data_IF_053964664625
#
_entry.id   IF_053964664625
#
_cell.length_a   1.000
_cell.length_b   1.000
_cell.length_c   1.000
_cell.angle_alpha   90.00
_cell.angle_beta   90.00
_cell.angle_gamma   90.00
#
_symmetry.space_group_name_H-M   'P 1'
#
loop_
_entity.id
_entity.type
_entity.pdbx_description
1 polymer ?
#
# COMPACT_ATOMS: atom_id res chain seq x y z
N UNK A 1 -8.87 -33.74 0.62
CA UNK A 1 -7.86 -33.10 0.95
C UNK A 1 -6.62 -32.40 1.27
N UNK A 2 -6.12 -32.39 -0.26
CA UNK A 2 -5.09 -31.75 -0.93
C UNK A 2 -5.39 -30.36 -0.99
N UNK A 3 -6.36 -30.09 -2.28
CA UNK A 3 -7.10 -28.30 -1.89
C UNK A 3 -7.39 -27.90 -0.64
N UNK A 4 -7.67 -28.03 0.04
CA UNK A 4 -8.37 -27.41 1.89
C UNK A 4 -6.71 -27.32 2.49
N UNK A 5 -6.04 -27.58 2.06
CA UNK A 5 -4.34 -27.06 2.87
C UNK A 5 -3.64 -26.10 1.87
N UNK A 6 -4.14 -26.52 0.28
CA UNK A 6 -3.13 -25.83 -0.46
C UNK A 6 -3.89 -23.88 -0.20
N UNK A 7 -5.27 -24.18 -0.10
CA UNK A 7 -6.41 -22.50 -0.12
C UNK A 7 -5.45 -21.98 1.47
N UNK A 8 -5.66 -22.85 2.85
CA UNK A 8 -5.08 -22.74 3.87
C UNK A 8 -3.66 -21.86 3.79
N UNK A 9 -2.64 -22.48 3.18
CA UNK A 9 -1.18 -21.87 2.86
C UNK A 9 -1.22 -20.83 2.45
N UNK A 10 -1.75 -20.31 1.31
CA UNK A 10 -2.27 -19.38 0.31
C UNK A 10 -2.86 -18.30 1.19
N UNK A 11 -3.47 -18.33 2.00
CA UNK A 11 -4.64 -17.44 3.13
C UNK A 11 -3.30 -17.05 4.13
N UNK A 12 -2.68 -18.03 4.58
CA UNK A 12 -1.56 -17.28 5.10
C UNK A 12 -0.20 -16.91 4.77
N UNK A 13 0.18 -16.99 3.87
CA UNK A 13 1.03 -16.73 2.49
C UNK A 13 0.66 -14.38 2.71
N UNK A 14 -1.00 -14.77 1.98
CA UNK A 14 -1.07 -13.46 1.87
C UNK A 14 -1.32 -12.50 3.03
N UNK A 15 -1.83 -13.11 4.01
CA UNK A 15 -2.20 -12.85 5.27
C UNK A 15 -0.43 -11.71 6.39
N UNK A 16 0.52 -12.89 5.95
CA UNK A 16 1.96 -12.60 6.05
C UNK A 16 2.71 -11.37 4.81
N UNK A 17 1.90 -11.22 4.22
CA UNK A 17 2.59 -10.32 3.03
C UNK A 17 2.12 -9.07 3.36
N UNK A 18 0.26 -9.58 3.56
CA UNK A 18 0.10 -7.81 4.02
C UNK A 18 0.71 -7.24 5.47
N UNK A 19 1.00 -7.96 6.16
CA UNK A 19 1.46 -7.56 7.48
C UNK A 19 2.75 -6.85 7.14
N UNK A 20 4.24 -7.86 7.04
CA UNK A 20 4.84 -7.75 6.05
C UNK A 20 4.92 -6.25 5.53
N UNK A 21 4.25 -6.06 4.69
CA UNK A 21 4.19 -4.04 3.59
C UNK A 21 3.34 -3.36 4.79
N UNK A 22 2.96 -3.71 5.70
CA UNK A 22 2.63 -2.62 6.80
C UNK A 22 3.41 -2.41 7.58
N UNK A 23 4.30 -2.99 8.11
CA UNK A 23 5.59 -2.89 9.09
C UNK A 23 6.61 -2.21 8.16
N UNK A 24 7.15 -2.22 7.10
CA UNK A 24 8.28 -1.55 6.41
C UNK A 24 6.80 -0.13 6.21
N UNK A 25 5.99 0.14 6.03
CA UNK A 25 5.38 1.14 5.97
C UNK A 25 5.20 1.63 4.28
N UNK A 26 5.39 0.51 3.70
CA UNK A 26 4.71 0.88 2.05
C UNK A 26 3.26 -0.06 1.61
N UNK A 27 2.50 0.96 1.46
CA UNK A 27 1.46 0.69 1.19
C UNK A 27 1.16 0.02 -0.70
N UNK A 28 0.65 -0.57 -0.53
CA UNK A 28 0.36 -1.22 -2.18
C UNK A 28 -0.53 -0.02 -2.66
N UNK A 29 -0.16 -0.55 -3.96
CA UNK A 29 -1.06 0.80 -4.92
C UNK A 29 -2.49 0.92 -4.79
N UNK A 30 -2.96 -0.97 -4.71
CA UNK A 30 -4.56 -1.44 -4.63
C UNK A 30 -5.26 -0.89 -3.11
N UNK A 31 -4.19 -0.83 -2.17
CA UNK A 31 -4.98 0.09 -0.90
C UNK A 31 -4.62 1.32 -0.61
N UNK A 32 -3.82 2.03 -1.78
CA UNK A 32 -4.19 3.40 -1.69
C UNK A 32 -5.29 3.90 -2.87
N UNK A 33 -5.40 2.81 -4.01
CA UNK A 33 -6.71 3.16 -4.97
C UNK A 33 -7.86 3.33 -3.85
N UNK A 34 -8.04 2.10 -3.69
CA UNK A 34 -9.25 1.94 -2.43
C UNK A 34 -9.47 2.95 -1.48
N UNK A 35 -8.43 3.39 -0.57
CA UNK A 35 -8.36 4.29 0.52
C UNK A 35 -8.60 5.92 -0.48
N UNK A 36 -8.05 5.91 -1.67
CA UNK A 36 -8.50 7.43 -2.22
C UNK A 36 -9.88 7.30 -2.90
N UNK A 37 -10.67 6.30 -3.55
CA UNK A 37 -12.40 5.81 -3.70
C UNK A 37 -12.84 6.04 -2.49
N UNK A 38 -12.58 5.72 -1.11
CA UNK A 38 -13.21 5.66 -0.44
C UNK A 38 -13.60 6.41 0.68
N UNK A 39 -12.64 7.72 0.80
CA UNK A 39 -12.24 8.76 1.68
C UNK A 39 -11.99 10.10 0.93
N UNK A 40 -11.72 9.76 -0.50
CA UNK A 40 -11.38 10.73 -1.30
C UNK A 40 -12.13 11.06 -2.76
N UNK A 41 -13.44 10.40 -2.93
CA UNK A 41 -14.49 10.38 -3.81
C UNK A 41 -14.07 12.07 -4.91
N UNK A 42 -14.18 11.98 -6.03
CA UNK A 42 -13.73 12.83 -7.03
C UNK A 42 -12.60 13.50 -7.32
N UNK A 43 -11.78 12.98 -6.08
CA UNK A 43 -10.20 13.57 -6.21
C UNK A 43 -9.68 12.61 -7.65
N UNK A 44 -8.49 12.77 -8.34
CA UNK A 44 -7.77 12.21 -9.25
C UNK A 44 -7.00 11.29 -8.19
N UNK A 45 -6.80 10.15 -8.68
CA UNK A 45 -6.00 8.87 -8.00
C UNK A 45 -4.52 9.13 -9.05
N UNK A 46 -3.30 8.99 -8.24
CA UNK A 46 -2.04 8.92 -9.07
C UNK A 46 -1.92 7.87 -9.42
N UNK A 47 -1.30 7.63 -10.63
CA UNK A 47 -1.09 6.36 -11.61
C UNK A 47 0.03 5.58 -10.65
N UNK A 48 0.22 4.73 -11.19
CA UNK A 48 1.45 3.51 -10.10
C UNK A 48 2.49 4.63 -10.01
N UNK A 49 3.26 4.95 -10.86
CA UNK A 49 4.90 5.10 -11.08
C UNK A 49 4.70 6.62 -10.31
N UNK A 50 3.96 7.42 -10.58
CA UNK A 50 3.69 9.01 -9.61
C UNK A 50 3.45 8.28 -7.97
N UNK A 51 2.41 7.27 -7.65
CA UNK A 51 2.40 7.25 -6.34
C UNK A 51 3.95 6.61 -5.82
N UNK A 52 4.55 5.68 -6.73
CA UNK A 52 6.34 4.87 -6.46
C UNK A 52 6.74 6.00 -6.42
N UNK A 53 7.46 6.86 -7.15
CA UNK A 53 8.05 7.87 -7.26
C UNK A 53 7.68 8.96 -5.55
N UNK A 54 6.53 8.91 -5.22
CA UNK A 54 6.24 9.72 -4.42
C UNK A 54 6.86 9.23 -2.72
N UNK A 55 6.15 8.21 -3.08
CA UNK A 55 7.02 7.15 -1.49
C UNK A 55 8.10 7.02 -1.70
N UNK A 56 9.05 6.90 -2.63
CA UNK A 56 10.88 6.95 -2.66
C UNK A 56 11.32 8.46 -2.06
N UNK A 57 10.53 9.09 -2.72
CA UNK A 57 10.43 10.79 -1.93
C UNK A 57 10.36 11.10 -0.92
N UNK A 58 9.02 10.80 -0.46
CA UNK A 58 8.61 10.41 1.20
C UNK A 58 9.88 9.69 2.19
N UNK A 59 10.22 8.41 1.20
CA UNK A 59 11.22 7.81 2.49
C UNK A 59 12.80 8.79 2.30
N UNK A 60 12.99 8.94 1.30
CA UNK A 60 14.21 9.54 1.08
C UNK A 60 15.16 10.67 0.75
N UNK A 61 14.15 11.77 0.60
CA UNK A 61 13.92 12.57 0.20
C UNK A 61 14.45 13.49 1.41
N UNK A 62 15.40 13.85 1.84
CA UNK A 62 15.81 14.92 3.31
C UNK A 62 15.56 16.47 2.91
N UNK A 63 14.22 16.47 2.32
CA UNK A 63 13.36 18.06 2.52
C UNK A 63 12.61 18.23 3.96
N UNK A 64 13.12 20.09 4.44
CA UNK A 64 12.81 20.24 5.66
C UNK A 64 11.23 20.65 5.96
N UNK A 65 10.39 20.25 5.24
CA UNK A 65 9.15 20.62 5.59
C UNK A 65 8.33 19.60 4.75
N UNK A 66 7.80 18.42 5.31
CA UNK A 66 6.33 17.84 4.90
C UNK A 66 6.15 17.40 6.11
N UNK A 67 5.19 17.49 6.96
CA UNK A 67 4.21 16.91 7.61
C UNK A 67 3.18 16.31 6.35
N UNK A 68 3.44 14.60 6.51
CA UNK A 68 2.64 13.79 5.69
C UNK A 68 1.40 13.06 6.38
N UNK A 69 -0.02 13.71 6.25
CA UNK A 69 -0.72 13.42 6.56
C UNK A 69 -1.79 13.03 5.64
N UNK A 70 -2.90 11.73 5.90
CA UNK A 70 -3.80 10.88 5.23
C UNK A 70 -2.95 10.03 3.89
N UNK A 71 -2.21 10.19 3.91
CA UNK A 71 -1.31 9.01 2.72
C UNK A 71 -0.56 8.18 2.87
#
# INVERSE_FOLDING_TARGET
MTEAVITRTRLVCELVVKTARLMVGIPDYQTYVTHRQSNHPGQPVMTYEEFFRERQAARYAVSKDRFRGCC
#
